data_IF_519031746651
#
_entry.id   IF_519031746651
#
_cell.length_a   1.000
_cell.length_b   1.000
_cell.length_c   1.000
_cell.angle_alpha   90.00
_cell.angle_beta   90.00
_cell.angle_gamma   90.00
#
_symmetry.space_group_name_H-M   'P 1'
#
loop_
_entity.id
_entity.type
_entity.pdbx_description
1 polymer ?
#
# COMPACT_ATOMS: atom_id res chain seq x y z
N UNK A 1 20.49 -9.31 20.28
CA UNK A 1 18.70 -8.27 20.00
C UNK A 1 18.32 -6.84 19.81
N UNK A 2 19.01 -6.10 20.42
CA UNK A 2 18.89 -4.65 20.80
C UNK A 2 19.58 -4.05 19.52
N UNK A 3 20.24 -4.17 18.70
CA UNK A 3 20.35 -3.95 17.10
C UNK A 3 19.19 -3.92 15.88
N UNK A 4 18.85 -5.40 16.32
CA UNK A 4 18.07 -6.16 15.21
C UNK A 4 16.30 -5.20 15.49
N UNK A 5 16.02 -4.21 16.57
CA UNK A 5 14.85 -4.38 16.99
C UNK A 5 15.22 -2.25 16.50
N UNK A 6 16.39 -1.93 16.75
CA UNK A 6 16.59 -0.54 16.50
C UNK A 6 16.65 -0.70 14.46
N UNK A 7 16.84 -1.33 14.16
CA UNK A 7 16.85 -1.43 12.14
C UNK A 7 15.00 -1.86 12.02
N UNK A 8 14.17 -2.47 12.65
CA UNK A 8 12.97 -2.49 12.05
C UNK A 8 12.53 -1.71 12.81
N UNK A 9 12.40 -0.83 13.64
CA UNK A 9 11.91 0.83 14.03
C UNK A 9 12.81 1.69 12.90
N UNK A 10 13.61 2.14 12.79
CA UNK A 10 14.08 2.77 11.30
C UNK A 10 13.62 2.40 10.12
N UNK A 11 12.86 1.67 9.70
CA UNK A 11 12.21 1.19 8.85
C UNK A 11 10.88 1.49 9.37
N UNK A 12 10.36 1.38 9.66
CA UNK A 12 8.92 1.69 9.94
C UNK A 12 8.38 3.18 10.84
N UNK A 13 9.15 3.58 11.60
CA UNK A 13 9.33 4.63 12.66
C UNK A 13 8.82 6.58 11.67
N UNK A 14 9.95 6.09 10.86
CA UNK A 14 10.43 7.76 10.04
C UNK A 14 9.18 7.82 9.40
N UNK A 15 8.81 6.78 7.88
CA UNK A 15 7.87 6.90 7.67
C UNK A 15 6.28 7.14 8.31
N UNK A 16 5.89 6.63 8.99
CA UNK A 16 4.83 7.07 10.09
C UNK A 16 4.61 8.48 10.68
N UNK A 17 6.03 8.74 11.67
CA UNK A 17 6.24 10.16 11.87
C UNK A 17 5.90 11.51 10.32
N UNK A 18 6.99 10.83 9.42
CA UNK A 18 6.89 11.79 8.83
C UNK A 18 5.31 11.98 7.88
N UNK A 19 4.62 10.63 7.46
CA UNK A 19 3.18 10.94 6.83
C UNK A 19 2.56 11.41 7.64
N UNK A 20 2.26 11.22 9.43
CA UNK A 20 1.62 12.26 10.20
C UNK A 20 2.31 13.50 10.02
N UNK A 21 3.31 14.05 10.61
CA UNK A 21 3.62 15.12 10.11
C UNK A 21 2.68 16.04 8.57
N UNK A 22 3.17 15.26 7.40
CA UNK A 22 2.45 15.86 6.05
C UNK A 22 1.18 15.92 6.13
N UNK A 23 0.66 15.23 6.78
CA UNK A 23 -1.25 15.09 6.82
C UNK A 23 -1.48 16.39 7.83
N UNK A 24 -0.57 16.33 8.98
CA UNK A 24 -1.29 17.55 9.42
C UNK A 24 -1.05 18.86 9.26
N UNK A 25 0.25 19.01 8.00
CA UNK A 25 0.49 20.15 7.90
C UNK A 25 -0.29 20.41 6.25
N UNK A 26 -0.82 19.53 5.77
CA UNK A 26 -1.78 19.68 4.34
C UNK A 26 -2.88 19.50 4.85
N UNK A 27 -4.04 19.70 6.21
CA UNK A 27 -5.08 20.23 6.58
C UNK A 27 -5.78 21.51 5.74
N UNK A 28 -4.46 22.60 6.66
CA UNK A 28 -4.95 23.92 6.21
C UNK A 28 -4.06 24.39 4.48
N UNK A 29 -3.42 23.52 4.45
CA UNK A 29 -2.64 23.91 2.81
C UNK A 29 -2.75 22.75 1.66
N UNK A 30 -3.83 22.84 1.30
CA UNK A 30 -3.97 21.46 0.29
C UNK A 30 -3.33 21.47 -1.09
N UNK A 31 -3.28 22.46 -1.40
CA UNK A 31 -2.92 22.99 -2.88
C UNK A 31 -0.92 23.37 -2.63
N UNK A 32 -0.60 23.54 -1.72
CA UNK A 32 0.75 23.94 -1.23
C UNK A 32 2.12 23.51 -2.22
N UNK A 33 2.74 24.50 -2.86
CA UNK A 33 4.01 24.09 -3.54
C UNK A 33 4.80 23.37 -2.56
N UNK A 34 4.73 24.48 -1.66
CA UNK A 34 5.85 24.06 0.06
C UNK A 34 5.90 22.91 -0.02
N UNK A 35 4.67 22.20 0.69
CA UNK A 35 4.26 20.84 0.96
C UNK A 35 4.42 19.75 -0.36
N UNK A 36 4.49 20.22 -1.15
CA UNK A 36 4.86 19.35 -2.57
C UNK A 36 6.38 18.87 -2.45
N UNK A 37 7.27 20.22 -2.33
CA UNK A 37 8.60 19.99 -1.67
C UNK A 37 8.95 19.13 -0.83
N UNK A 38 8.52 19.89 0.39
CA UNK A 38 8.24 19.13 1.51
C UNK A 38 8.42 17.28 1.49
N UNK A 39 7.72 16.80 0.76
CA UNK A 39 6.80 15.98 0.54
C UNK A 39 7.76 14.96 -0.59
N UNK A 40 8.56 15.29 -1.14
CA UNK A 40 9.88 15.07 -2.28
C UNK A 40 10.71 14.82 -1.65
N UNK A 41 11.51 15.90 -0.83
CA UNK A 41 12.61 15.81 0.15
C UNK A 41 12.49 14.16 1.41
N UNK A 42 11.10 14.41 1.69
CA UNK A 42 10.81 13.27 2.81
C UNK A 42 10.83 11.92 2.05
N UNK A 43 10.56 11.81 1.35
CA UNK A 43 10.60 11.14 0.11
C UNK A 43 11.64 10.60 -0.09
N UNK A 44 12.75 11.21 -0.76
CA UNK A 44 13.82 11.22 -1.13
C UNK A 44 15.04 10.61 -0.52
N UNK A 45 14.28 11.53 1.32
CA UNK A 45 15.21 11.08 2.41
C UNK A 45 14.96 9.75 2.97
N UNK A 46 13.61 9.22 2.58
CA UNK A 46 13.31 7.72 3.37
C UNK A 46 14.11 6.27 2.30
N UNK A 47 13.99 7.13 0.89
CA UNK A 47 14.92 6.11 0.11
C UNK A 47 16.24 6.52 0.08
N UNK A 48 17.17 6.84 1.09
CA UNK A 48 18.46 6.60 0.89
C UNK A 48 18.69 6.13 2.30
N UNK A 49 17.67 6.28 3.61
CA UNK A 49 17.68 5.84 4.42
C UNK A 49 17.72 4.10 4.49
N UNK A 50 16.14 3.54 3.29
CA UNK A 50 16.48 2.48 2.82
C UNK A 50 17.77 1.97 2.17
N UNK A 51 18.39 2.96 1.61
CA UNK A 51 19.18 2.21 0.84
C UNK A 51 20.25 1.96 1.88
N UNK A 52 20.34 3.01 3.33
CA UNK A 52 21.77 2.38 4.09
C UNK A 52 21.06 1.31 4.74
N UNK A 53 20.42 0.45 5.37
CA UNK A 53 19.54 -0.25 6.02
C UNK A 53 19.24 -1.61 5.23
N UNK A 54 19.06 -1.58 4.07
CA UNK A 54 19.36 -2.63 3.09
C UNK A 54 20.00 -3.84 3.25
N UNK A 55 21.19 -3.53 3.91
CA UNK A 55 21.90 -4.98 4.03
C UNK A 55 21.87 -5.78 5.21
N UNK A 56 21.11 -4.94 6.25
CA UNK A 56 20.40 -5.57 7.15
C UNK A 56 19.22 -6.63 7.36
N UNK A 57 18.79 -6.61 5.87
CA UNK A 57 17.69 -7.21 5.90
C UNK A 57 17.69 -8.60 5.19
N UNK A 58 17.10 -9.47 5.34
CA UNK A 58 16.94 -10.85 4.38
C UNK A 58 15.93 -10.67 2.68
N UNK A 59 16.26 -11.58 1.69
CA UNK A 59 15.42 -11.07 0.61
C UNK A 59 14.61 -12.18 0.51
N UNK A 60 14.30 -12.72 1.69
CA UNK A 60 13.09 -14.08 1.67
C UNK A 60 11.47 -13.37 2.48
N UNK A 61 10.23 -13.33 2.64
CA UNK A 61 9.50 -12.97 3.35
C UNK A 61 9.47 -14.22 4.43
N UNK A 62 9.34 -13.38 5.56
CA UNK A 62 8.90 -14.53 6.93
C UNK A 62 7.16 -14.59 7.02
N UNK A 63 7.71 -15.91 7.27
CA UNK A 63 5.94 -16.50 7.50
C UNK A 63 5.16 -15.43 8.32
N UNK A 64 3.41 -16.44 8.38
CA UNK A 64 3.09 -15.18 8.98
C UNK A 64 2.78 -15.05 10.44
N UNK A 65 3.18 -14.04 10.77
CA UNK A 65 3.12 -12.93 12.36
C UNK A 65 1.62 -13.12 12.27
N UNK A 66 1.17 -13.29 13.53
CA UNK A 66 -0.11 -12.77 14.03
C UNK A 66 -0.81 -11.30 13.41
N UNK A 67 0.58 -10.72 13.91
CA UNK A 67 0.40 -9.41 13.39
C UNK A 67 -0.02 -8.89 11.96
N UNK A 68 0.60 -9.69 10.76
CA UNK A 68 0.52 -9.59 9.59
C UNK A 68 -0.63 -10.47 9.04
N UNK A 69 -1.15 -11.59 9.87
CA UNK A 69 -2.45 -11.98 9.84
C UNK A 69 -3.38 -11.31 10.08
N UNK A 70 -3.45 -10.25 11.18
CA UNK A 70 -4.83 -9.48 11.40
C UNK A 70 -4.99 -8.14 10.77
N UNK A 71 -3.49 -7.26 10.10
CA UNK A 71 -3.27 -6.82 9.14
C UNK A 71 -4.29 -6.92 7.91
N UNK A 72 -3.67 -8.08 7.42
CA UNK A 72 -4.35 -8.87 6.14
C UNK A 72 -5.76 -8.59 6.20
N UNK A 73 -6.32 -9.62 7.10
CA UNK A 73 -8.02 -9.23 7.51
C UNK A 73 -8.31 -7.87 7.48
N UNK A 74 -8.29 -7.57 8.05
CA UNK A 74 -8.46 -5.98 7.79
C UNK A 74 -8.50 -5.20 6.72
N UNK A 75 -7.66 -5.45 5.90
CA UNK A 75 -7.48 -5.06 4.17
C UNK A 75 -8.11 -6.16 3.51
N UNK A 76 -8.32 -6.96 3.81
CA UNK A 76 -9.62 -8.01 3.01
C UNK A 76 -10.73 -7.70 3.13
N UNK A 77 -11.19 -7.13 4.42
CA UNK A 77 -12.60 -6.88 4.88
C UNK A 77 -13.37 -5.72 3.85
N UNK A 78 -12.27 -4.76 4.34
CA UNK A 78 -11.93 -3.28 4.06
C UNK A 78 -12.49 -3.32 2.07
N UNK A 79 -11.47 -4.12 1.77
CA UNK A 79 -11.69 -4.74 0.05
C UNK A 79 -12.62 -4.78 -0.33
N UNK A 80 -13.48 -5.74 0.49
CA UNK A 80 -15.07 -6.32 0.12
C UNK A 80 -15.91 -5.56 0.74
N UNK A 81 -15.55 -4.41 1.53
CA UNK A 81 -16.12 -3.64 1.55
C UNK A 81 -16.74 -2.02 0.66
N UNK A 82 -15.91 -2.10 -0.17
CA UNK A 82 -15.18 -0.81 -0.75
C UNK A 82 -15.77 -1.29 -2.38
N UNK A 83 -15.62 -2.91 -2.60
CA UNK A 83 -16.05 -3.44 -3.59
C UNK A 83 -18.07 -3.76 -3.85
N UNK A 84 -18.68 -3.92 -2.46
CA UNK A 84 -20.17 -3.95 -1.99
C UNK A 84 -20.52 -2.74 -2.14
N UNK A 85 -19.92 -1.48 -1.60
CA UNK A 85 -20.09 -0.29 -2.13
C UNK A 85 -20.40 0.45 -3.38
N UNK A 86 -19.22 0.04 -4.16
CA UNK A 86 -19.19 0.19 -5.39
C UNK A 86 -20.05 -0.36 -6.48
N UNK A 87 -20.33 -1.78 -6.16
CA UNK A 87 -21.51 -2.92 -6.56
C UNK A 87 -22.64 -1.71 -6.93
N UNK A 88 -23.31 -1.55 -5.18
CA UNK A 88 -24.26 -0.99 -4.55
C UNK A 88 -24.73 0.40 -5.79
N UNK A 89 -23.26 1.28 -5.57
CA UNK A 89 -23.78 2.50 -6.43
C UNK A 89 -23.99 2.77 -7.72
N UNK A 90 -23.56 1.76 -8.35
CA UNK A 90 -23.86 1.44 -9.45
C UNK A 90 -24.60 0.92 -10.24
N UNK A 91 -25.05 -0.32 -9.61
CA UNK A 91 -26.49 -0.74 -9.93
C UNK A 91 -27.95 -0.81 -9.09
N UNK A 92 -27.58 -0.22 -7.69
CA UNK A 92 -28.57 -0.32 -7.07
C UNK A 92 -29.25 0.68 -6.82
N UNK A 93 -28.02 1.91 -6.72
CA UNK A 93 -28.60 3.21 -5.96
C UNK A 93 -29.55 3.89 -7.10
N UNK A 94 -30.39 5.12 -6.54
CA UNK A 94 -31.20 5.67 -6.93
C UNK A 94 -30.58 6.61 -8.84
N UNK A 95 -31.59 6.82 -9.70
CA UNK A 95 -30.67 7.57 -10.61
C UNK A 95 -30.23 9.01 -10.02
N UNK A 96 -30.41 9.61 -9.53
CA UNK A 96 -29.36 10.67 -8.83
C UNK A 96 -28.34 10.78 -8.12
N UNK A 97 -28.48 9.27 -7.48
CA UNK A 97 -26.90 8.79 -6.75
C UNK A 97 -26.22 8.03 -7.26
N UNK A 98 -26.58 7.89 -8.68
CA UNK A 98 -25.36 7.08 -8.95
C UNK A 98 -24.18 7.42 -9.63
N UNK A 99 -23.20 7.21 -9.50
CA UNK A 99 -21.96 7.63 -9.76
C UNK A 99 -22.05 7.85 -11.24
N UNK A 100 -21.77 8.88 -11.84
CA UNK A 100 -21.38 9.05 -13.39
C UNK A 100 -20.24 8.64 -13.74
N UNK A 101 -20.07 7.23 -14.00
CA UNK A 101 -18.68 6.30 -14.37
C UNK A 101 -18.74 7.39 -16.07
N UNK A 102 -17.45 7.74 -16.59
CA UNK A 102 -16.87 7.73 -17.16
C UNK A 102 -16.56 6.94 -17.78
N UNK A 103 -16.08 6.09 -17.61
CA UNK A 103 -15.26 4.47 -18.59
C UNK A 103 -15.73 3.09 -17.55
N UNK A 104 -16.76 2.73 -17.99
CA UNK A 104 -17.52 1.92 -16.83
C UNK A 104 -17.21 0.59 -17.21
N UNK A 105 -15.98 -0.45 -18.58
CA UNK A 105 -15.40 -1.02 -18.15
C UNK A 105 -14.07 -1.24 -17.52
N UNK A 106 -13.44 -0.18 -17.06
CA UNK A 106 -12.21 0.22 -15.87
C UNK A 106 -12.78 -0.16 -14.65
N UNK A 107 -13.53 0.75 -14.78
CA UNK A 107 -14.38 0.52 -12.89
C UNK A 107 -14.92 -0.78 -12.84
N UNK A 108 -15.56 -1.44 -13.57
CA UNK A 108 -15.27 -2.88 -13.31
C UNK A 108 -14.63 -3.58 -13.11
N UNK A 109 -13.41 -3.51 -14.26
CA UNK A 109 -12.53 -4.27 -13.88
C UNK A 109 -11.06 -4.21 -12.67
N UNK A 110 -11.57 -2.60 -12.59
CA UNK A 110 -11.42 -2.05 -10.89
C UNK A 110 -11.99 -3.07 -9.79
N UNK A 111 -13.18 -2.88 -9.91
CA UNK A 111 -13.99 -4.09 -8.95
C UNK A 111 -14.10 -5.16 -8.56
N UNK A 112 -13.74 -6.17 -9.97
CA UNK A 112 -13.41 -7.47 -10.17
C UNK A 112 -12.16 -7.86 -9.42
N UNK A 113 -11.17 -6.86 -9.57
CA UNK A 113 -9.78 -7.08 -8.87
C UNK A 113 -10.05 -6.60 -7.41
N UNK A 114 -10.38 -5.82 -7.13
CA UNK A 114 -10.47 -5.61 -5.74
C UNK A 114 -11.45 -6.83 -4.88
N UNK A 115 -11.95 -7.49 -5.28
CA UNK A 115 -12.58 -8.89 -5.13
C UNK A 115 -11.89 -9.42 -4.78
N UNK A 116 -11.17 -10.23 -5.98
CA UNK A 116 -9.91 -10.87 -6.51
C UNK A 116 -9.05 -10.62 -4.99
N UNK A 117 -8.30 -9.35 -4.58
CA UNK A 117 -7.68 -8.90 -3.99
C UNK A 117 -7.89 -9.15 -2.34
N UNK A 118 -9.18 -8.80 -2.39
CA UNK A 118 -10.03 -9.22 -1.21
C UNK A 118 -9.93 -10.47 -0.41
N UNK A 119 -9.94 -11.78 -1.35
CA UNK A 119 -9.84 -12.80 -1.58
C UNK A 119 -8.24 -13.21 -1.41
N UNK A 120 -7.22 -12.79 -1.77
CA UNK A 120 -5.84 -13.21 -1.74
C UNK A 120 -5.79 -12.88 -0.26
N UNK A 121 -5.58 -11.66 0.60
CA UNK A 121 -5.62 -11.20 1.81
C UNK A 121 -6.43 -12.05 2.57
N UNK A 122 -7.51 -12.45 2.49
CA UNK A 122 -8.16 -12.75 3.56
C UNK A 122 -7.70 -15.07 3.26
N UNK A 123 -7.05 -15.58 2.40
CA UNK A 123 -6.51 -16.61 2.12
C UNK A 123 -5.20 -16.51 2.99
N UNK A 124 -4.76 -15.33 2.70
CA UNK A 124 -3.49 -15.57 3.22
C UNK A 124 -3.56 -15.50 4.82
N UNK A 125 -4.55 -14.61 5.58
CA UNK A 125 -4.63 -14.67 6.88
C UNK A 125 -5.14 -15.60 7.67
N UNK A 126 -6.43 -16.33 6.99
CA UNK A 126 -6.93 -16.82 7.40
C UNK A 126 -6.78 -18.72 7.22
N UNK A 127 -6.47 -18.79 5.94
CA UNK A 127 -5.93 -20.32 5.43
C UNK A 127 -4.49 -20.45 4.99
N UNK A 128 -3.43 -20.17 5.28
CA UNK A 128 -2.39 -20.00 4.46
C UNK A 128 -1.75 -20.95 3.96
N UNK A 129 -2.31 -22.23 4.22
CA UNK A 129 -2.17 -23.35 3.46
C UNK A 129 -2.68 -23.63 2.16
N UNK A 130 -3.64 -22.83 1.30
CA UNK A 130 -4.12 -22.57 0.61
C UNK A 130 -3.02 -22.05 -0.78
N UNK A 131 -2.66 -21.19 0.10
CA UNK A 131 -1.43 -20.77 -0.64
C UNK A 131 -0.10 -20.85 -0.19
N UNK A 132 0.47 -22.34 0.02
CA UNK A 132 1.47 -22.97 0.32
C UNK A 132 2.18 -23.65 -1.29
N UNK A 133 1.40 -23.29 -1.89
CA UNK A 133 2.41 -23.64 -3.56
C UNK A 133 2.91 -22.46 -3.69
N UNK A 134 4.05 -22.21 -3.94
CA UNK A 134 4.81 -20.92 -4.43
C UNK A 134 4.19 -20.01 -5.56
N UNK A 135 3.72 -21.00 -6.74
CA UNK A 135 3.32 -20.39 -7.96
C UNK A 135 1.82 -20.35 -7.98
N UNK A 136 0.63 -20.61 -7.33
CA UNK A 136 -0.47 -20.34 -6.86
C UNK A 136 -0.37 -18.89 -6.12
N UNK A 137 0.76 -18.87 -5.08
CA UNK A 137 0.71 -17.64 -4.33
C UNK A 137 1.24 -16.60 -4.49
N UNK A 138 2.24 -16.52 -5.65
CA UNK A 138 2.72 -15.81 -6.61
C UNK A 138 1.49 -15.05 -7.86
N UNK A 139 0.44 -15.97 -8.01
CA UNK A 139 -0.17 -15.64 -8.80
C UNK A 139 -1.43 -14.95 -8.32
N UNK A 140 -1.94 -15.18 -7.05
CA UNK A 140 -2.83 -14.57 -6.20
C UNK A 140 -1.90 -13.40 -5.58
N UNK A 141 -1.11 -12.93 -5.25
CA UNK A 141 -0.15 -11.78 -4.82
C UNK A 141 -0.23 -10.71 -5.85
N UNK A 142 -0.50 -11.36 -7.36
CA UNK A 142 -0.72 -10.35 -8.34
C UNK A 142 -2.13 -9.59 -8.15
N UNK A 143 -2.79 -10.05 -7.45
CA UNK A 143 -4.50 -9.50 -7.68
C UNK A 143 -4.87 -8.23 -6.98
N UNK A 144 -3.66 -7.98 -5.93
CA UNK A 144 -4.08 -6.51 -5.59
C UNK A 144 -3.31 -5.69 -6.15
N UNK A 145 -2.20 -6.11 -7.03
CA UNK A 145 -1.02 -5.15 -7.82
C UNK A 145 -2.51 -4.91 -9.12
N UNK A 146 -2.74 -5.37 -9.53
CA UNK A 146 -4.03 -5.42 -10.54
C UNK A 146 -4.64 -4.31 -10.11
N UNK A 147 -5.62 -4.38 -8.90
CA UNK A 147 -6.37 -3.76 -7.94
C UNK A 147 -5.94 -2.20 -8.55
N UNK A 148 -4.30 -2.38 -7.64
CA UNK A 148 -4.06 -0.50 -7.64
C UNK A 148 -4.05 -0.41 -9.41
N UNK A 149 -3.67 -0.77 -9.90
CA UNK A 149 -3.36 -0.64 -10.87
C UNK A 149 -4.45 -0.31 -12.20
N UNK A 150 -5.67 -0.68 -11.97
CA UNK A 150 -7.15 -0.87 -12.97
C UNK A 150 -7.72 0.94 -11.87
N UNK A 151 -7.65 0.74 -10.55
CA UNK A 151 -7.52 1.63 -9.73
C UNK A 151 -7.46 3.04 -10.02
N UNK A 152 -5.98 3.13 -10.13
CA UNK A 152 -5.06 4.43 -10.37
C UNK A 152 -5.88 4.51 -12.20
N UNK A 153 -6.10 3.68 -12.79
CA UNK A 153 -6.29 3.74 -14.36
C UNK A 153 -7.90 4.93 -14.30
N UNK A 154 -8.75 4.13 -13.31
CA UNK A 154 -10.26 4.68 -12.86
C UNK A 154 -10.31 6.37 -12.23
N UNK A 155 -9.40 6.36 -11.44
CA UNK A 155 -9.10 7.82 -11.04
C UNK A 155 -8.39 8.72 -11.86
N UNK A 156 -7.62 7.95 -12.65
CA UNK A 156 -6.92 9.39 -13.58
C UNK A 156 -7.80 9.39 -14.79
N UNK A 157 -8.73 8.44 -15.01
CA UNK A 157 -9.45 9.23 -16.23
C UNK A 157 -10.41 10.18 -15.69
N UNK A 158 -11.46 9.88 -14.47
CA UNK A 158 -12.08 10.23 -13.41
C UNK A 158 -12.07 11.75 -13.16
N UNK A 159 -10.54 11.86 -12.98
CA UNK A 159 -10.26 13.32 -12.57
C UNK A 159 -9.55 14.43 -13.71
N UNK A 160 -9.57 13.64 -14.84
CA UNK A 160 -9.18 14.23 -16.22
C UNK A 160 -7.74 14.79 -16.59
N UNK A 161 -6.90 15.56 -17.05
CA UNK A 161 -5.72 16.08 -17.21
C UNK A 161 -4.90 16.99 -15.97
N UNK A 162 -5.82 16.94 -15.21
CA UNK A 162 -5.02 17.98 -13.93
C UNK A 162 -5.41 17.49 -12.54
N UNK A 163 -5.15 15.83 -12.22
CA UNK A 163 -5.33 15.15 -10.73
C UNK A 163 -4.12 16.24 -9.52
N UNK A 164 -3.22 16.94 -9.88
CA UNK A 164 -2.25 17.93 -8.93
C UNK A 164 -3.08 18.97 -8.47
N UNK A 165 -3.91 19.59 -9.25
CA UNK A 165 -4.81 21.00 -9.07
C UNK A 165 -5.11 21.12 -7.72
N UNK A 166 -5.75 19.57 -6.90
CA UNK A 166 -6.66 19.59 -6.54
C UNK A 166 -6.32 18.28 -5.24
N UNK A 167 -4.64 18.36 -5.29
CA UNK A 167 -3.96 17.72 -4.25
C UNK A 167 -4.04 15.70 -4.59
N UNK A 168 -5.09 15.17 -5.59
CA UNK A 168 -5.33 13.97 -6.40
C UNK A 168 -3.98 13.41 -6.28
N UNK A 169 -3.01 14.39 -6.82
CA UNK A 169 -1.78 13.65 -7.09
C UNK A 169 -1.09 13.04 -6.41
N UNK A 170 -0.90 13.19 -4.40
CA UNK A 170 -0.49 12.44 -3.66
C UNK A 170 -1.16 10.94 -3.40
N UNK A 171 -2.85 11.03 -3.99
CA UNK A 171 -3.36 9.79 -3.93
C UNK A 171 -2.69 8.68 -4.82
N UNK A 172 -2.75 9.27 -6.11
CA UNK A 172 -2.36 8.56 -7.32
C UNK A 172 -0.59 8.02 -7.13
N UNK A 173 0.14 9.33 -6.57
CA UNK A 173 1.56 8.67 -6.02
C UNK A 173 1.49 7.30 -5.08
N UNK A 174 0.31 7.92 -4.02
CA UNK A 174 0.57 6.97 -2.72
C UNK A 174 0.39 5.26 -3.16
N UNK A 175 -0.68 5.22 -4.34
CA UNK A 175 -1.54 4.12 -4.91
C UNK A 175 -0.19 3.46 -5.44
N UNK A 176 0.49 4.25 -6.69
CA UNK A 176 1.67 3.97 -7.28
C UNK A 176 2.69 3.13 -6.37
N UNK A 177 3.04 3.96 -5.23
CA UNK A 177 4.36 3.18 -4.65
C UNK A 177 3.86 2.08 -3.73
N UNK A 178 2.52 1.99 -3.21
CA UNK A 178 1.39 0.81 -3.15
C UNK A 178 1.42 -0.28 -3.76
N UNK A 179 1.27 -0.43 -4.89
CA UNK A 179 1.55 -1.40 -6.36
C UNK A 179 2.59 -1.72 -6.21
N UNK A 180 3.83 -0.74 -6.40
CA UNK A 180 4.88 -0.93 -6.26
C UNK A 180 5.71 -2.07 -5.47
N UNK A 181 5.55 -1.72 -3.68
CA UNK A 181 5.76 -2.39 -2.69
C UNK A 181 5.06 -3.84 -2.98
N UNK A 182 3.62 -3.89 -3.20
CA UNK A 182 3.02 -5.35 -3.60
C UNK A 182 3.86 -6.14 -4.57
N UNK A 183 4.17 -5.24 -5.66
CA UNK A 183 5.23 -6.06 -6.54
C UNK A 183 6.37 -6.47 -6.59
N UNK A 184 6.92 -5.59 -5.28
CA UNK A 184 8.17 -6.20 -4.89
C UNK A 184 8.17 -7.45 -3.71
N UNK A 185 7.12 -7.07 -2.90
CA UNK A 185 6.30 -8.30 -2.25
C UNK A 185 6.29 -9.59 -2.86
N UNK A 186 5.45 -9.47 -3.91
CA UNK A 186 5.13 -10.83 -5.13
C UNK A 186 6.90 -11.02 -5.28
N UNK A 187 7.98 -10.32 -5.86
CA UNK A 187 9.27 -10.75 -6.04
C UNK A 187 9.99 -11.32 -4.79
N UNK A 188 9.43 -11.19 -3.95
CA UNK A 188 10.47 -11.37 -2.52
C UNK A 188 9.65 -13.03 -2.21
N UNK A 189 8.51 -12.91 -2.94
CA UNK A 189 7.79 -14.48 -2.92
C UNK A 189 8.25 -15.19 -3.58
N UNK A 190 8.50 -14.83 -4.43
CA UNK A 190 9.30 -15.87 -6.01
C UNK A 190 10.82 -15.53 -5.99
N UNK A 191 11.53 -15.16 -4.41
CA UNK A 191 13.02 -15.08 -4.18
C UNK A 191 13.92 -14.41 -5.02
N UNK A 192 13.31 -13.70 -5.88
CA UNK A 192 13.39 -12.40 -6.70
C UNK A 192 14.13 -11.20 -6.24
N UNK A 193 13.27 -11.02 -5.07
CA UNK A 193 13.01 -9.49 -4.55
C UNK A 193 14.62 -8.84 -4.06
N UNK A 194 14.87 -7.72 -3.81
CA UNK A 194 15.91 -6.85 -3.61
C UNK A 194 14.93 -5.67 -2.28
N UNK A 195 15.32 -6.22 -0.97
CA UNK A 195 15.24 -5.75 0.05
C UNK A 195 14.98 -3.73 0.22
N UNK A 196 16.46 -3.15 -0.54
CA UNK A 196 16.09 -2.07 -0.95
C UNK A 196 14.66 -1.40 -1.56
N UNK A 197 14.88 -1.89 -2.79
CA UNK A 197 13.22 -1.17 -3.37
C UNK A 197 11.57 -2.09 -2.86
N UNK A 198 11.72 -3.02 -1.60
CA UNK A 198 10.54 -2.76 -0.86
C UNK A 198 10.61 -2.04 0.13
N UNK A 199 11.77 -1.92 0.50
CA UNK A 199 11.77 -1.00 2.29
C UNK A 199 11.51 0.59 1.67
N UNK A 200 11.98 0.87 0.22
CA UNK A 200 11.89 2.55 -0.25
C UNK A 200 9.96 2.81 -0.64
N UNK A 201 9.91 1.67 -1.54
CA UNK A 201 8.51 1.70 -2.04
C UNK A 201 7.50 1.74 -0.85
N UNK A 202 7.72 0.36 -0.10
CA UNK A 202 7.03 1.15 1.33
C UNK A 202 6.52 2.02 2.34
N UNK A 203 7.74 2.18 2.84
CA UNK A 203 7.96 3.70 3.31
C UNK A 203 7.56 4.69 2.72
N UNK A 204 7.99 5.50 1.32
CA UNK A 204 7.10 6.30 0.50
C UNK A 204 5.57 6.38 0.76
N UNK A 205 4.81 4.86 0.06
CA UNK A 205 3.46 4.76 0.03
C UNK A 205 2.83 4.91 1.33
N UNK A 206 3.51 4.79 2.82
CA UNK A 206 2.80 5.15 3.94
C UNK A 206 3.18 6.34 4.25
N UNK A 207 3.96 6.81 3.75
CA UNK A 207 3.92 8.84 3.56
C UNK A 207 2.90 9.11 3.09
N UNK A 208 2.76 9.13 1.60
CA UNK A 208 1.68 9.40 0.81
C UNK A 208 0.07 8.71 1.15
N UNK A 209 -0.06 7.85 1.39
CA UNK A 209 -1.52 7.22 1.87
C UNK A 209 -1.80 8.25 2.87
N UNK A 210 -0.93 8.33 3.96
CA UNK A 210 -0.97 8.94 5.32
C UNK A 210 -1.45 10.46 4.82
N UNK A 211 -0.44 11.46 4.05
CA UNK A 211 -0.42 12.65 3.63
C UNK A 211 -1.93 13.21 3.06
N UNK A 212 -2.76 12.05 2.36
CA UNK A 212 -3.56 11.99 1.31
C UNK A 212 -5.08 11.83 2.05
N UNK A 213 -5.07 10.21 2.88
CA UNK A 213 -6.20 10.04 3.94
C UNK A 213 -6.47 10.71 4.80
N UNK A 214 -5.67 10.87 5.95
CA UNK A 214 -5.93 11.75 7.06
C UNK A 214 -6.62 12.79 6.68
N UNK A 215 -6.14 14.03 6.15
CA UNK A 215 -6.95 15.02 5.63
C UNK A 215 -7.67 14.79 5.67
N UNK A 216 -8.59 14.06 4.22
CA UNK A 216 -9.73 13.57 3.93
C UNK A 216 -10.31 12.94 4.97
N UNK A 217 -10.16 12.73 5.49
CA UNK A 217 -10.99 11.68 6.82
C UNK A 217 -11.46 13.05 7.65
N UNK A 218 -10.49 13.29 8.15
CA UNK A 218 -10.48 14.78 8.95
C UNK A 218 -11.49 15.84 8.70
N UNK A 219 -11.70 16.29 7.14
CA UNK A 219 -12.87 17.30 6.65
C UNK A 219 -13.61 16.05 5.85
N UNK A 220 -14.37 15.70 6.26
CA UNK A 220 -15.23 14.75 5.81
C UNK A 220 -16.71 15.03 5.00
N UNK A 221 -16.96 16.22 5.10
CA UNK A 221 -18.04 17.60 5.15
C UNK A 221 -18.21 17.78 3.85
N UNK A 222 -17.52 16.93 2.46
CA UNK A 222 -17.64 16.86 1.38
C UNK A 222 -17.22 16.15 0.60
N UNK A 223 -16.93 14.83 1.28
CA UNK A 223 -16.56 13.45 0.42
C UNK A 223 -17.73 12.95 0.67
N UNK A 224 -17.80 12.20 -0.49
CA UNK A 224 -18.65 10.82 -0.22
C UNK A 224 -18.69 9.55 0.22
N UNK A 225 -19.48 8.66 0.68
CA UNK A 225 -19.13 7.72 1.47
C UNK A 225 -18.08 6.48 0.95
N UNK A 226 -17.99 6.23 -0.65
CA UNK A 226 -17.19 5.95 -1.14
C UNK A 226 -16.02 6.42 -1.04
N UNK A 227 -15.81 7.32 -1.17
CA UNK A 227 -14.55 8.48 -0.93
C UNK A 227 -13.78 8.33 0.19
N UNK A 228 -14.97 7.78 1.37
CA UNK A 228 -14.49 7.87 2.79
C UNK A 228 -13.72 6.30 2.54
N UNK A 229 -14.88 5.63 2.27
CA UNK A 229 -14.84 4.11 2.60
C UNK A 229 -13.02 3.78 1.99
N UNK A 230 -12.87 4.17 0.72
CA UNK A 230 -11.59 4.15 -0.12
C UNK A 230 -10.58 4.68 0.86
N UNK A 231 -10.42 6.17 1.62
CA UNK A 231 -9.86 6.68 2.28
C UNK A 231 -9.01 5.62 3.61
N UNK A 232 -10.09 5.11 4.71
CA UNK A 232 -9.72 4.43 5.31
C UNK A 232 -9.36 3.10 4.93
N UNK A 233 -9.40 2.45 3.73
CA UNK A 233 -8.77 1.52 2.92
C UNK A 233 -7.14 1.97 2.85
N UNK A 234 -6.86 2.40 2.08
CA UNK A 234 -6.12 2.79 1.70
C UNK A 234 -5.16 3.21 2.98
N UNK A 235 -5.60 3.68 4.37
CA UNK A 235 -4.75 3.90 5.29
C UNK A 235 -4.77 2.44 6.05
N UNK A 236 -5.64 1.55 6.10
CA UNK A 236 -5.27 0.12 6.14
C UNK A 236 -4.06 -0.73 5.50
N UNK A 237 -3.96 -0.11 4.01
CA UNK A 237 -2.93 -1.02 2.92
C UNK A 237 -1.71 -0.16 3.74
N UNK A 238 -1.61 1.30 4.16
CA UNK A 238 -0.82 1.66 4.96
C UNK A 238 -0.02 1.11 6.05
N UNK A 239 -1.13 0.55 6.66
CA UNK A 239 -0.63 -0.08 8.17
C UNK A 239 -0.12 -1.46 7.73
N UNK A 240 -0.94 -1.62 6.97
CA UNK A 240 0.05 -3.44 6.39
C UNK A 240 1.04 -3.08 5.91
N UNK A 241 1.13 -2.54 5.10
CA UNK A 241 2.71 -2.34 4.56
C UNK A 241 3.63 -1.68 5.95
N UNK A 242 3.61 -1.26 6.97
CA UNK A 242 4.41 -0.99 8.08
C UNK A 242 4.49 -2.28 8.99
N UNK A 243 3.24 -2.82 8.86
CA UNK A 243 3.72 -4.80 9.53
C UNK A 243 4.50 -5.32 8.95
N UNK A 244 4.00 -5.35 7.51
CA UNK A 244 5.30 -6.40 6.65
C UNK A 244 6.40 -5.41 6.92
N UNK A 245 6.99 -4.04 6.25
CA UNK A 245 8.01 -4.08 6.96
C UNK A 245 8.69 -3.91 8.43
N UNK A 246 8.20 -4.35 9.28
CA UNK A 246 8.79 -3.81 10.41
C UNK A 246 8.78 -6.13 10.88
N UNK A 247 7.71 -6.88 10.14
CA UNK A 247 8.42 -8.30 10.46
C UNK A 247 9.09 -8.75 9.28
N UNK A 248 9.87 -8.28 8.20
CA UNK A 248 10.89 -8.15 7.56
C UNK A 248 11.81 -8.69 8.35
N UNK A 249 12.74 -10.39 7.58
CA UNK A 249 13.84 -10.95 8.57
C UNK A 249 14.96 -10.62 8.32
N UNK A 250 15.66 -10.83 8.95
CA UNK A 250 17.30 -10.16 8.96
C UNK A 250 17.91 -10.39 7.89
N UNK A 251 18.92 -10.60 7.27
CA UNK A 251 20.26 -11.39 6.58
C UNK A 251 20.78 -12.08 7.03
N UNK A 252 20.50 -13.61 7.29
CA UNK A 252 21.32 -14.45 7.91
C UNK A 252 22.87 -13.96 7.35
N UNK A 253 23.71 -13.97 8.72
CA UNK A 253 25.27 -13.75 8.18
C UNK A 253 25.67 -15.16 7.22
N UNK A 254 26.27 -14.84 6.45
CA UNK A 254 26.97 -16.14 5.36
C UNK A 254 28.07 -16.33 6.79
N UNK A 255 27.64 -17.53 7.25
CA UNK A 255 28.80 -18.02 7.73
C UNK A 255 29.77 -18.49 7.19
N UNK A 256 31.14 -18.10 7.05
CA UNK A 256 32.29 -18.42 6.37
C UNK A 256 32.83 -19.34 6.28
N UNK A 257 32.47 -20.65 6.95
CA UNK A 257 32.73 -21.64 6.50
C UNK A 257 31.79 -22.51 5.13
N UNK A 258 30.96 -21.79 4.53
CA UNK A 258 30.68 -22.30 2.90
C UNK A 258 31.72 -21.92 1.86
N UNK A 259 32.68 -20.39 2.06
CA UNK A 259 33.63 -20.41 1.59
C UNK A 259 35.01 -21.20 1.48
N UNK A 260 35.18 -21.98 2.17
CA UNK A 260 36.39 -22.78 2.69
C UNK A 260 36.11 -24.21 1.96
N UNK A 261 34.79 -24.73 1.81
CA UNK A 261 34.66 -26.06 0.72
C UNK A 261 33.96 -25.69 -0.63
N UNK A 262 34.28 -24.74 -1.37
CA UNK A 262 34.16 -24.48 -2.78
C UNK A 262 35.39 -24.46 -3.46
#
# INVERSE_FOLDING_TARGET
>A
MKQHLTYRLLSVIPAVLCGAVLAFVRIPHPASIAVAIAAAAVCAALAVLAFCVRKQFGSELAGGSTAVTFASSIVGLLLLACFAVSVYSLYFAPPAERIAVTNTTVVLLADLFSLLAAVYFLLSALIPSLLANQGARLLWAMTPVLYCAFRILSDFIATGTMPLANGGGYHILGMIFAMLFLLCEAKLIAKKGKPFAYLACGQIAIVLNAAYNVPLLADFKGATTAELLHGVMFLAFALYIAVRLFTLPYAQPQTEEAIEQA
#
